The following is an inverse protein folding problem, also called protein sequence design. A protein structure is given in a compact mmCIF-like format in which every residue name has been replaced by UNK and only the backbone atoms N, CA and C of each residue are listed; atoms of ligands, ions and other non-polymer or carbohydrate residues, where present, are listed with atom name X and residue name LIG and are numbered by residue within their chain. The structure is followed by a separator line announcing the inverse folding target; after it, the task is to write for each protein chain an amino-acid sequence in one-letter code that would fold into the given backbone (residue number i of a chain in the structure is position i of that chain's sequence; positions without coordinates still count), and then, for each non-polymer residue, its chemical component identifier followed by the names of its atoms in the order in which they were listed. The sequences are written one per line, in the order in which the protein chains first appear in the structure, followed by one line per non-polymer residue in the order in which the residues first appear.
data_IF_237197183660
#
_entry.id   IF_237197183660
#
_cell.length_a   1.000
_cell.length_b   1.000
_cell.length_c   1.000
_cell.angle_alpha   90.00
_cell.angle_beta   90.00
_cell.angle_gamma   90.00
#
_symmetry.space_group_name_H-M   'P 1'
#
loop_
_entity.id
_entity.type
_entity.pdbx_description
1 polymer ?
#
# COMPACT_ATOMS: atom_id res chain seq x y z
N UNK A 1 4.80 -1.52 0.09
CA UNK A 1 4.05 -2.10 -0.15
C UNK A 1 3.82 -2.13 -1.76
N UNK A 2 3.53 -1.05 -2.31
CA UNK A 2 3.24 -0.61 -3.65
C UNK A 2 4.60 0.19 -4.07
N UNK A 3 4.71 0.08 -5.16
CA UNK A 3 5.42 1.45 -6.15
C UNK A 3 5.04 1.68 -7.34
N UNK A 4 4.71 2.65 -7.83
CA UNK A 4 4.41 3.21 -9.16
C UNK A 4 2.73 2.03 -9.39
N UNK A 5 2.46 2.06 -8.32
CA UNK A 5 0.85 0.91 -8.41
C UNK A 5 1.48 -0.54 -9.22
N UNK A 6 2.34 -0.83 -8.62
CA UNK A 6 3.30 -2.39 -9.08
C UNK A 6 3.21 -2.68 -7.12
N UNK A 7 2.58 -3.70 -7.19
CA UNK A 7 2.53 -5.08 -6.10
C UNK A 7 4.31 -5.43 -5.99
N UNK A 8 4.73 -4.95 -4.54
CA UNK A 8 5.91 -4.97 -4.28
C UNK A 8 6.15 -5.96 -3.20
N UNK A 9 4.94 -6.02 -2.06
CA UNK A 9 4.61 -6.82 -1.07
C UNK A 9 3.61 -8.40 -1.47
N UNK A 10 4.56 -9.51 -1.26
CA UNK A 10 3.89 -10.30 -1.57
C UNK A 10 2.60 -10.85 -0.80
N UNK A 11 2.24 -10.15 0.19
CA UNK A 11 1.10 -10.21 1.07
C UNK A 11 -0.11 -9.29 0.87
N UNK A 12 0.19 -8.30 -0.07
CA UNK A 12 -0.64 -7.15 -0.21
C UNK A 12 -1.81 -8.12 -1.48
N UNK A 13 -3.02 -7.41 -0.69
CA UNK A 13 -3.95 -7.68 -1.77
C UNK A 13 -5.46 -6.72 -1.55
N UNK A 14 -5.90 -6.58 -2.89
CA UNK A 14 -7.00 -5.28 -3.00
C UNK A 14 -8.23 -6.44 -2.67
N UNK A 15 -9.53 -5.44 -1.97
CA UNK A 15 -10.54 -6.23 -1.76
C UNK A 15 -11.38 -5.41 -2.70
N UNK A 16 -12.90 -5.90 -3.04
CA UNK A 16 -13.60 -5.05 -3.53
C UNK A 16 -14.39 -3.53 -2.67
N UNK A 17 -14.19 -2.72 -3.06
CA UNK A 17 -14.46 -1.14 -2.97
C UNK A 17 -16.03 -0.92 -3.55
N UNK A 18 -16.93 -1.01 -2.51
CA UNK A 18 -18.17 -0.53 -3.01
C UNK A 18 -18.42 0.83 -3.71
N UNK A 19 -17.58 1.76 -3.43
CA UNK A 19 -17.63 3.33 -3.72
C UNK A 19 -16.45 3.28 -4.63
N UNK A 20 -16.83 4.47 -5.25
CA UNK A 20 -14.97 4.61 -6.65
C UNK A 20 -14.18 5.68 -5.79
N UNK A 21 -14.50 6.29 -4.76
CA UNK A 21 -14.15 7.14 -3.89
C UNK A 21 -13.48 6.41 -2.36
N UNK A 22 -13.20 5.16 -2.36
CA UNK A 22 -13.25 4.06 -1.51
C UNK A 22 -11.98 2.92 -1.65
N UNK A 23 -10.84 2.87 -1.20
CA UNK A 23 -9.79 1.51 -1.54
C UNK A 23 -9.78 0.75 -0.61
N UNK A 24 -9.85 -0.43 -0.71
CA UNK A 24 -9.54 -1.52 0.88
C UNK A 24 -8.49 -2.19 -0.24
N UNK A 25 -7.71 -2.69 0.67
CA UNK A 25 -6.87 -3.49 0.93
C UNK A 25 -6.11 -3.92 2.43
N UNK A 26 -4.83 -5.24 2.09
CA UNK A 26 -4.88 -5.51 3.38
C UNK A 26 -2.85 -5.86 2.77
N UNK A 27 -2.55 -5.97 3.64
CA UNK A 27 -0.86 -6.64 4.09
C UNK A 27 -0.48 -6.95 4.91
N UNK A 28 0.52 -8.06 5.25
CA UNK A 28 1.02 -8.55 6.65
C UNK A 28 2.29 -7.60 7.21
N UNK A 29 1.81 -6.43 8.12
CA UNK A 29 2.47 -5.66 8.56
C UNK A 29 3.69 -6.04 9.20
N UNK A 30 3.64 -7.44 10.23
CA UNK A 30 3.97 -7.65 10.25
C UNK A 30 5.49 -8.33 10.39
N UNK A 31 5.91 -9.08 9.31
CA UNK A 31 6.95 -9.08 9.00
C UNK A 31 8.19 -7.69 9.00
N UNK A 32 8.00 -6.79 8.93
CA UNK A 32 8.90 -5.77 9.59
C UNK A 32 9.11 -5.56 10.98
N UNK A 33 7.72 -5.54 12.09
CA UNK A 33 7.96 -5.42 13.18
C UNK A 33 8.97 -5.98 14.34
N UNK A 34 9.75 -7.22 13.86
CA UNK A 34 10.29 -8.21 13.92
C UNK A 34 12.17 -6.74 14.26
N UNK A 35 12.22 -5.87 14.32
CA UNK A 35 13.39 -5.29 13.67
C UNK A 35 12.50 -3.81 14.78
N UNK A 36 11.56 -3.23 14.63
CA UNK A 36 11.16 -2.25 15.28
C UNK A 36 10.15 -2.49 16.00
N UNK A 37 9.63 -1.47 16.98
CA UNK A 37 8.51 -2.29 18.02
C UNK A 37 6.82 -1.12 17.38
N UNK A 38 7.37 -0.69 16.60
CA UNK A 38 6.34 -0.17 16.07
C UNK A 38 6.62 0.86 14.50
N UNK A 39 5.81 0.60 13.73
CA UNK A 39 5.92 0.93 12.20
C UNK A 39 4.63 2.18 11.98
N UNK A 40 5.08 3.09 10.65
CA UNK A 40 4.08 4.08 10.17
C UNK A 40 3.86 3.45 8.87
N UNK A 41 2.60 3.79 8.75
CA UNK A 41 2.35 3.47 7.31
C UNK A 41 1.97 5.08 6.67
N UNK A 42 2.69 5.15 5.56
CA UNK A 42 2.55 6.38 4.57
C UNK A 42 2.38 5.90 3.16
N UNK A 43 0.90 6.18 2.58
CA UNK A 43 0.20 6.11 1.38
C UNK A 43 0.14 7.48 0.63
N UNK A 44 1.08 7.30 -0.41
CA UNK A 44 0.34 8.42 -1.78
C UNK A 44 -0.37 8.03 -2.45
N UNK A 45 -1.70 8.59 -2.74
CA UNK A 45 -2.74 8.78 -2.98
C UNK A 45 -2.83 9.42 -4.42
N UNK A 46 -3.07 8.62 -6.11
CA UNK A 46 -3.48 9.78 -6.88
C UNK A 46 -5.02 9.89 -7.27
N UNK A 47 -5.44 11.23 -7.36
CA UNK A 47 -7.44 11.45 -7.65
C UNK A 47 -7.22 11.52 -9.08
N UNK A 48 -7.83 10.77 -9.80
CA UNK A 48 -8.36 10.76 -11.03
C UNK A 48 -9.74 11.54 -11.37
N UNK A 49 -9.90 12.60 -12.41
CA UNK A 49 -11.57 12.54 -12.91
C UNK A 49 -11.62 11.09 -13.38
N UNK A 50 -13.31 10.78 -12.42
CA UNK A 50 -14.39 9.51 -13.16
C UNK A 50 -14.32 9.43 -14.73
N UNK A 51 -14.12 8.67 -15.46
CA UNK A 51 -13.88 7.86 -16.71
C UNK A 51 -13.24 8.68 -17.42
N UNK A 52 -11.93 8.87 -17.26
CA UNK A 52 -10.54 9.35 -17.44
C UNK A 52 -10.01 8.17 -17.71
N UNK A 53 -10.01 7.05 -18.66
CA UNK A 53 -9.42 6.28 -18.91
C UNK A 53 -7.91 6.88 -19.12
N UNK A 54 -7.80 7.48 -19.80
CA UNK A 54 -6.00 7.93 -20.04
C UNK A 54 -5.52 8.54 -18.56
N UNK A 55 -6.33 8.27 -17.76
CA UNK A 55 -5.70 9.15 -16.06
C UNK A 55 -4.47 7.81 -15.66
N UNK A 56 -3.99 8.35 -14.85
CA UNK A 56 -2.78 7.38 -13.92
C UNK A 56 -3.69 6.88 -13.93
N UNK A 57 -4.89 6.27 -12.60
CA UNK A 57 -5.41 5.40 -12.00
C UNK A 57 -6.39 4.62 -13.01
N UNK A 58 -6.34 4.59 -14.39
CA UNK A 58 -6.56 3.61 -15.16
C UNK A 58 -5.62 2.33 -15.60
N UNK A 59 -4.29 3.11 -15.80
CA UNK A 59 -3.28 2.61 -16.35
C UNK A 59 -2.63 1.19 -15.75
N UNK A 60 -2.92 1.07 -14.28
CA UNK A 60 -2.17 -0.40 -13.64
C UNK A 60 -0.80 0.18 -13.32
N UNK A 61 0.49 -1.06 -13.24
CA UNK A 61 1.15 -1.02 -13.03
C UNK A 61 1.91 -0.74 -14.19
N UNK A 62 3.08 0.27 -13.81
CA UNK A 62 4.01 0.71 -15.08
C UNK A 62 5.38 0.16 -15.09
N UNK A 63 5.97 -0.32 -15.84
CA UNK A 63 6.92 -0.37 -15.96
C UNK A 63 8.04 0.35 -16.36
N UNK A 64 7.56 1.14 -17.34
CA UNK A 64 8.33 1.75 -17.75
C UNK A 64 7.62 3.12 -17.79
N UNK A 65 8.50 4.26 -17.05
CA UNK A 65 7.65 5.58 -17.12
C UNK A 65 8.44 6.46 -18.79
N UNK A 66 6.78 6.53 -19.14
CA UNK A 66 7.18 7.78 -20.11
C UNK A 66 7.35 8.87 -19.04
N UNK A 67 8.52 9.74 -20.03
CA UNK A 67 9.06 10.69 -19.61
C UNK A 67 7.72 12.05 -19.36
N UNK A 68 7.31 12.11 -17.98
CA UNK A 68 6.19 13.27 -18.11
C UNK A 68 6.14 14.24 -18.42
N UNK A 69 5.82 14.31 -19.27
CA UNK A 69 4.79 16.22 -19.10
C UNK A 69 4.04 15.63 -18.37
N UNK A 70 3.86 16.79 -17.19
CA UNK A 70 3.69 17.30 -15.89
C UNK A 70 2.03 17.12 -16.35
N UNK A 71 1.60 15.89 -15.52
CA UNK A 71 0.35 15.23 -15.90
C UNK A 71 0.01 16.05 -14.15
N UNK A 72 -0.87 17.10 -14.55
CA UNK A 72 -1.38 17.82 -13.12
C UNK A 72 -2.74 16.97 -12.04
N UNK A 73 -2.39 15.78 -12.06
CA UNK A 73 -3.42 15.06 -11.12
C UNK A 73 -2.45 15.19 -9.34
N UNK A 74 -3.58 15.36 -9.03
CA UNK A 74 -3.12 15.90 -7.28
C UNK A 74 -2.96 14.83 -6.70
N UNK A 75 -1.88 14.49 -5.73
CA UNK A 75 -1.33 13.46 -4.97
C UNK A 75 -1.63 14.17 -3.90
N UNK A 76 -2.10 12.72 -2.70
CA UNK A 76 -2.21 13.55 -1.41
C UNK A 76 -1.41 12.26 -0.62
N UNK A 77 -1.01 12.68 0.29
CA UNK A 77 -0.34 11.62 0.97
C UNK A 77 -1.09 11.32 2.16
N UNK A 78 -1.42 10.34 2.97
CA UNK A 78 -1.82 9.94 4.49
C UNK A 78 -1.31 9.12 4.97
N UNK A 79 -0.85 9.29 5.87
CA UNK A 79 0.36 8.56 7.06
C UNK A 79 -0.85 8.14 8.21
N UNK A 80 -0.65 6.61 8.38
CA UNK A 80 -1.26 5.91 9.70
C UNK A 80 -0.06 5.41 10.72
N UNK A 81 -0.65 5.82 11.71
CA UNK A 81 0.42 4.60 12.94
C UNK A 81 0.55 5.88 13.92
N UNK A 82 1.33 5.23 15.29
CA UNK A 82 2.16 4.28 14.90
C UNK A 82 1.33 2.82 15.14
N UNK A 83 1.27 1.63 14.19
CA UNK A 83 1.22 0.53 14.44
C UNK A 83 1.92 -0.16 15.16
N UNK A 84 1.11 -1.34 16.44
CA UNK A 84 1.98 -2.00 17.39
C UNK A 84 1.71 -3.30 17.16
N UNK A 85 2.63 -4.49 17.22
CA UNK A 85 2.64 -5.34 17.17
C UNK A 85 2.06 -5.82 19.08
N UNK A 86 0.65 -6.55 18.73
CA UNK A 86 -0.07 -6.90 20.45
C UNK A 86 0.75 -8.19 20.57
N UNK A 87 1.43 -8.17 21.98
CA UNK A 87 2.41 -8.67 22.56
C UNK A 87 1.83 -10.50 22.44
N UNK A 88 0.37 -10.98 22.63
CA UNK A 88 0.82 -12.56 22.27
C UNK A 88 0.40 -12.63 20.80
N UNK A 89 0.96 -11.94 19.66
CA UNK A 89 1.07 -12.32 18.77
C UNK A 89 2.86 -12.32 18.36
N UNK A 90 3.42 -11.70 19.10
CA UNK A 90 4.95 -12.12 19.22
C UNK A 90 5.61 -13.11 19.52
N UNK A 91 5.37 -13.91 20.41
CA UNK A 91 5.40 -15.44 20.77
C UNK A 91 5.35 -16.65 19.96
N UNK A 92 4.28 -15.95 18.91
CA UNK A 92 3.90 -17.20 17.93
C UNK A 92 5.14 -17.18 16.72
N UNK A 93 5.31 -15.95 17.03
CA UNK A 93 6.47 -15.94 15.77
C UNK A 93 7.95 -16.18 15.95
N UNK A 94 8.22 -16.19 17.01
CA UNK A 94 9.45 -16.46 17.80
C UNK A 94 9.13 -18.35 17.55
N UNK A 95 8.07 -18.64 18.03
CA UNK A 95 7.68 -20.26 17.88
C UNK A 95 8.13 -20.50 15.79
N UNK A 96 7.96 -19.96 15.49
CA UNK A 96 7.84 -20.42 13.98
C UNK A 96 9.74 -20.22 13.47
N UNK A 97 10.26 -19.60 13.84
CA UNK A 97 12.13 -19.60 13.63
C UNK A 97 12.52 -20.55 14.36
N UNK A 98 11.56 -22.22 14.95
CA UNK A 98 12.62 -23.09 15.39
C UNK A 98 12.63 -24.50 14.75
N UNK A 99 11.54 -24.15 13.40
CA UNK A 99 11.53 -25.55 12.74
C UNK A 99 12.10 -24.97 11.42
#
# INVERSE_FOLDING_TARGET
MTNLRCVRDSTYATYYSPYRYMVRFKFNAFQFIRYSPSVYLQCELVVCRAYDYSSRCYQGCITRSKREASSGHERVTVVAGPIELREGDAEKQNAHDFE
#
